data_IF_834075176302
#
_entry.id   IF_834075176302
#
_cell.length_a   1.000
_cell.length_b   1.000
_cell.length_c   1.000
_cell.angle_alpha   90.00
_cell.angle_beta   90.00
_cell.angle_gamma   90.00
#
_symmetry.space_group_name_H-M   'P 1'
#
loop_
_entity.id
_entity.type
_entity.pdbx_description
1 polymer ?
#
# COMPACT_ATOMS: atom_id res chain seq x y z
N UNK A 1 12.09 14.00 -21.97
CA UNK A 1 11.84 12.98 -21.59
C UNK A 1 12.31 12.40 -19.83
N UNK A 2 11.30 11.97 -19.09
CA UNK A 2 11.57 11.64 -17.64
C UNK A 2 13.12 10.56 -17.68
N UNK A 3 13.74 10.94 -16.76
CA UNK A 3 14.65 9.92 -15.97
C UNK A 3 14.49 9.02 -15.82
N UNK A 4 14.43 7.95 -16.20
CA UNK A 4 14.23 6.35 -15.81
C UNK A 4 14.45 6.20 -14.60
N UNK A 5 15.74 6.77 -14.40
CA UNK A 5 16.06 6.09 -12.88
C UNK A 5 15.54 7.19 -11.58
N UNK A 6 14.81 7.82 -12.06
CA UNK A 6 13.93 8.36 -10.79
C UNK A 6 12.68 8.46 -10.40
N UNK A 7 12.71 6.84 -10.15
CA UNK A 7 11.25 5.96 -9.81
C UNK A 7 10.64 6.58 -8.69
N UNK A 8 9.21 6.99 -8.93
CA UNK A 8 8.33 7.29 -7.27
C UNK A 8 7.62 6.55 -6.84
N UNK A 9 7.77 6.09 -5.33
CA UNK A 9 7.19 4.76 -5.06
C UNK A 9 5.71 5.19 -4.33
N UNK A 10 4.48 5.57 -4.94
CA UNK A 10 3.26 6.42 -4.11
C UNK A 10 2.49 4.99 -3.27
N UNK A 11 2.47 4.89 -1.86
CA UNK A 11 2.01 4.54 -1.02
C UNK A 11 0.93 5.00 -0.52
N UNK A 12 -0.27 4.07 -0.28
CA UNK A 12 -1.68 4.97 0.25
C UNK A 12 -2.76 3.15 0.67
N UNK A 13 -3.20 3.72 1.31
CA UNK A 13 -4.03 2.85 1.92
C UNK A 13 -5.21 2.19 1.04
N UNK A 14 -5.66 3.21 0.59
CA UNK A 14 -6.44 2.75 -0.50
C UNK A 14 -6.29 3.44 -1.95
N UNK A 15 -6.76 2.66 -3.12
CA UNK A 15 -6.43 2.69 -4.23
C UNK A 15 -7.74 2.56 -5.45
N UNK A 16 -8.72 3.42 -6.15
CA UNK A 16 -9.55 3.34 -6.77
C UNK A 16 -9.80 3.20 -8.44
N UNK A 17 -8.97 2.34 -9.17
CA UNK A 17 -8.70 1.68 -10.33
C UNK A 17 -9.73 1.46 -11.11
N UNK A 18 -10.55 0.05 -10.56
CA UNK A 18 -11.32 -0.48 -11.47
C UNK A 18 -13.11 -0.92 -10.10
N UNK A 19 -14.14 -0.93 -10.64
CA UNK A 19 -15.12 -1.12 -9.72
C UNK A 19 -15.02 -2.23 -9.12
N UNK A 20 -14.32 -3.44 -10.15
CA UNK A 20 -14.21 -5.12 -9.90
C UNK A 20 -13.06 -5.52 -8.74
N UNK A 21 -12.12 -4.13 -8.37
CA UNK A 21 -10.95 -4.37 -7.56
C UNK A 21 -11.16 -3.47 -6.49
N UNK A 22 -11.90 -4.31 -5.84
CA UNK A 22 -13.02 -3.01 -4.20
C UNK A 22 -11.37 -2.80 -3.32
N UNK A 23 -10.87 -2.21 -3.71
CA UNK A 23 -9.51 -1.48 -2.54
C UNK A 23 -9.75 -0.30 -2.34
N UNK A 24 -11.15 0.26 -2.20
CA UNK A 24 -11.32 1.93 -2.01
C UNK A 24 -12.56 1.90 -1.13
N UNK A 25 -12.55 2.88 -0.57
CA UNK A 25 -13.69 3.36 0.09
C UNK A 25 -14.46 4.68 -0.06
N UNK A 26 -13.55 5.64 -0.21
CA UNK A 26 -13.62 6.67 -0.94
C UNK A 26 -12.97 7.52 -1.69
N UNK A 27 -13.14 8.94 -1.37
CA UNK A 27 -12.12 10.12 -2.23
C UNK A 27 -10.88 10.22 -2.39
N UNK A 28 -10.38 9.71 -1.03
CA UNK A 28 -8.67 9.39 -0.89
C UNK A 28 -8.53 8.44 -1.65
N UNK A 29 -9.26 7.40 -2.22
CA UNK A 29 -8.97 6.29 -3.27
C UNK A 29 -8.81 6.76 -4.90
N UNK A 30 -10.51 7.40 -4.67
CA UNK A 30 -10.53 8.18 -6.33
C UNK A 30 -8.92 8.61 -6.29
N UNK A 31 -9.07 10.10 -5.86
CA UNK A 31 -8.03 10.19 -5.92
C UNK A 31 -6.67 9.97 -6.38
N UNK A 32 -5.97 8.65 -5.46
CA UNK A 32 -5.13 8.11 -5.26
C UNK A 32 -5.11 7.45 -6.79
N UNK A 33 -6.24 6.64 -7.71
CA UNK A 33 -6.64 6.17 -8.64
C UNK A 33 -5.73 6.94 -9.26
N UNK A 34 -6.85 8.57 -9.78
CA UNK A 34 -6.32 9.53 -10.89
C UNK A 34 -4.84 10.03 -11.16
N UNK A 35 -4.38 9.73 -9.61
CA UNK A 35 -2.75 10.53 -9.78
C UNK A 35 -2.27 9.47 -10.31
N UNK A 36 -2.35 8.01 -10.61
CA UNK A 36 -1.61 6.69 -10.70
C UNK A 36 -2.14 7.22 -12.59
N UNK A 37 -3.57 7.22 -12.20
CA UNK A 37 -4.00 7.02 -14.08
C UNK A 37 -2.76 8.37 -14.48
N UNK A 38 -2.49 9.74 -14.07
CA UNK A 38 -2.18 10.77 -14.61
C UNK A 38 -0.80 10.53 -14.82
N UNK A 39 -0.31 9.91 -14.28
CA UNK A 39 1.20 9.57 -14.07
C UNK A 39 1.29 8.83 -15.20
N UNK A 40 0.78 7.79 -15.23
CA UNK A 40 0.71 6.79 -16.73
C UNK A 40 0.47 7.27 -17.40
N UNK A 41 -0.53 8.33 -18.03
CA UNK A 41 -0.63 9.38 -19.35
C UNK A 41 0.02 9.91 -19.62
N UNK A 42 0.62 10.28 -18.39
CA UNK A 42 2.30 11.56 -18.79
C UNK A 42 3.37 10.74 -18.78
N UNK A 43 3.65 9.50 -19.06
CA UNK A 43 4.51 8.14 -19.03
C UNK A 43 5.61 8.82 -17.92
N UNK A 44 5.29 8.58 -16.41
CA UNK A 44 5.97 9.00 -15.46
C UNK A 44 7.12 7.66 -15.18
N UNK A 45 8.05 7.38 -14.99
CA UNK A 45 8.21 6.46 -13.34
C UNK A 45 7.67 6.42 -12.48
N UNK A 46 6.92 5.51 -12.17
CA UNK A 46 6.01 5.97 -11.35
C UNK A 46 5.64 4.05 -11.15
N UNK A 47 5.60 3.92 -9.39
CA UNK A 47 4.66 3.29 -9.28
C UNK A 47 3.58 2.85 -8.10
N UNK A 48 2.75 2.46 -7.30
CA UNK A 48 1.99 2.17 -6.69
C UNK A 48 2.02 1.13 -5.53
N UNK A 49 1.73 1.25 -4.51
CA UNK A 49 2.15 0.49 -3.86
C UNK A 49 0.42 0.16 -2.27
N UNK A 50 -0.68 -0.32 -2.74
CA UNK A 50 -1.50 -0.34 -0.83
C UNK A 50 -1.67 -2.11 -0.70
N UNK A 51 -2.66 -2.22 0.19
CA UNK A 51 -3.29 -3.30 0.49
C UNK A 51 -4.16 -4.44 -0.42
N UNK A 52 -3.79 -5.30 -0.56
CA UNK A 52 -5.00 -6.17 -1.39
C UNK A 52 -6.54 -5.98 -0.22
N UNK A 53 -7.55 -6.01 -0.54
CA UNK A 53 -8.30 -5.87 0.38
C UNK A 53 -9.51 -7.15 -0.12
N UNK A 54 -9.24 -8.73 0.29
CA UNK A 54 -10.22 -9.94 -0.24
C UNK A 54 -11.92 -9.65 0.46
N UNK A 55 -12.01 -8.42 0.98
CA UNK A 55 -13.64 -8.39 1.14
C UNK A 55 -13.85 -6.81 0.66
N UNK A 56 -12.92 -6.50 0.44
CA UNK A 56 -13.38 -4.88 0.03
C UNK A 56 -13.50 -3.53 1.36
N UNK A 57 -14.36 -2.61 1.02
CA UNK A 57 -14.69 -2.11 2.57
C UNK A 57 -16.16 -2.63 2.64
N UNK A 58 -16.94 -2.67 2.08
CA UNK A 58 -17.90 -3.33 2.06
C UNK A 58 -19.29 -3.24 0.83
N UNK A 59 -20.27 -4.05 0.96
CA UNK A 59 -21.31 -4.24 -0.25
C UNK A 59 -22.91 -3.89 0.48
N UNK A 60 -23.42 -2.23 0.49
CA UNK A 60 -24.44 -1.78 1.24
C UNK A 60 -25.64 -2.39 0.52
N UNK A 61 -26.36 -3.15 1.36
CA UNK A 61 -27.56 -3.16 1.02
C UNK A 61 -28.60 -2.76 2.25
N UNK A 62 -29.85 -1.84 1.24
CA UNK A 62 -30.87 -1.31 2.45
C UNK A 62 -32.43 -2.14 2.35
N UNK A 63 -33.06 -2.47 3.45
CA UNK A 63 -33.98 -3.33 3.71
C UNK A 63 -35.22 -2.39 2.66
N UNK A 64 -36.14 -2.73 2.81
CA UNK A 64 -37.44 -2.38 2.42
C UNK A 64 -37.90 -1.09 3.53
N UNK A 65 -37.66 -1.39 4.60
CA UNK A 65 -37.27 -0.01 5.66
C UNK A 65 -36.03 0.85 5.52
N UNK A 66 -35.44 0.68 4.85
CA UNK A 66 -34.15 1.95 4.41
C UNK A 66 -32.94 1.52 5.82
N UNK A 67 -33.04 0.47 6.21
CA UNK A 67 -31.60 0.00 7.24
C UNK A 67 -31.04 -0.31 6.43
N UNK A 68 -29.79 0.19 6.83
CA UNK A 68 -28.19 -0.71 5.73
C UNK A 68 -27.65 -1.92 6.98
N UNK A 69 -27.49 -2.51 5.85
CA UNK A 69 -26.73 -3.94 6.06
C UNK A 69 -25.72 -3.97 5.47
N UNK A 70 -24.63 -4.18 6.02
CA UNK A 70 -23.10 -4.39 5.18
C UNK A 70 -22.53 -5.81 5.36
N UNK A 71 -21.77 -6.16 3.96
CA UNK A 71 -21.77 -7.41 3.45
C UNK A 71 -20.30 -7.12 3.09
N UNK A 72 -19.22 -8.43 3.48
CA UNK A 72 -18.41 -8.50 2.25
C UNK A 72 -18.52 -8.46 0.64
N UNK A 73 -17.58 -8.22 0.29
CA UNK A 73 -17.61 -8.04 -1.01
C UNK A 73 -16.63 -9.44 -1.53
N UNK A 74 -17.40 -9.79 -2.41
CA UNK A 74 -16.91 -11.07 -2.99
C UNK A 74 -16.42 -10.88 -4.55
N UNK A 75 -14.80 -11.05 -4.44
CA UNK A 75 -14.54 -10.83 -5.46
C UNK A 75 -12.81 -12.36 -5.16
N UNK A 76 -12.39 -12.54 -7.01
CA UNK A 76 -11.41 -13.44 -6.67
C UNK A 76 -10.42 -12.32 -7.36
N UNK A 77 -8.96 -11.96 -6.62
CA UNK A 77 -7.81 -11.30 -7.15
C UNK A 77 -7.24 -11.94 -7.74
N UNK A 78 -7.32 -13.43 -7.75
CA UNK A 78 -6.77 -13.76 -8.83
C UNK A 78 -7.08 -14.27 -10.16
N UNK A 79 -8.43 -13.53 -10.61
CA UNK A 79 -9.08 -13.30 -12.10
C UNK A 79 -8.83 -12.07 -12.23
N UNK A 80 -8.40 -10.83 -12.02
CA UNK A 80 -8.03 -9.72 -12.33
C UNK A 80 -6.92 -9.08 -11.86
N UNK A 81 -6.10 -10.05 -11.47
CA UNK A 81 -4.25 -9.48 -10.85
C UNK A 81 -3.16 -10.52 -10.96
N UNK A 82 -2.59 -10.13 -11.30
CA UNK A 82 -1.03 -11.12 -11.78
C UNK A 82 -0.55 -11.37 -10.36
N UNK A 83 -0.30 -12.56 -10.01
CA UNK A 83 0.79 -12.63 -8.62
C UNK A 83 1.99 -12.64 -9.61
N UNK A 84 2.74 -11.49 -8.06
CA UNK A 84 4.35 -11.48 -8.57
C UNK A 84 4.86 -12.78 -7.76
N UNK A 85 5.93 -13.29 -8.20
CA UNK A 85 6.62 -14.51 -7.55
C UNK A 85 7.21 -13.82 -6.24
N UNK A 86 7.46 -13.04 -6.06
CA UNK A 86 8.18 -12.15 -4.76
C UNK A 86 7.16 -12.52 -3.15
N UNK A 87 8.14 -12.85 -2.12
CA UNK A 87 8.05 -13.29 -0.93
C UNK A 87 8.57 -12.31 -0.25
N UNK A 88 7.84 -11.24 0.82
CA UNK A 88 8.61 -10.44 1.97
C UNK A 88 8.21 -10.97 3.22
N UNK A 89 8.90 -11.13 4.09
CA UNK A 89 8.51 -11.26 6.03
C UNK A 89 8.39 -9.96 6.60
N UNK A 90 7.43 -9.53 7.39
CA UNK A 90 6.99 -8.33 8.45
C UNK A 90 6.92 -9.04 9.69
N UNK A 91 7.94 -8.07 10.61
CA UNK A 91 8.00 -9.07 12.04
C UNK A 91 6.51 -8.24 12.55
N UNK A 92 5.88 -9.07 13.07
CA UNK A 92 4.54 -8.01 13.77
C UNK A 92 4.32 -8.89 15.10
N UNK A 93 4.46 -8.01 16.14
CA UNK A 93 3.84 -8.52 17.50
C UNK A 93 5.25 -10.12 17.43
N UNK A 94 6.17 -10.10 17.09
CA UNK A 94 6.92 -11.27 17.60
C UNK A 94 6.97 -12.56 16.28
N UNK A 95 6.31 -12.40 15.66
CA UNK A 95 5.30 -13.16 14.73
C UNK A 95 6.04 -12.62 13.05
N UNK A 96 6.82 -13.40 12.25
CA UNK A 96 7.03 -13.59 10.76
C UNK A 96 5.72 -13.65 10.67
N UNK A 97 4.90 -12.11 9.87
CA UNK A 97 3.79 -12.40 8.81
C UNK A 97 4.49 -12.73 6.83
N UNK A 98 4.61 -13.29 6.37
CA UNK A 98 4.33 -13.94 4.96
C UNK A 98 3.79 -13.17 4.24
N UNK A 99 4.36 -12.28 3.10
CA UNK A 99 3.53 -11.16 2.69
C UNK A 99 3.98 -11.52 0.63
N UNK A 100 2.65 -11.70 0.30
CA UNK A 100 2.99 -11.55 -0.96
C UNK A 100 2.13 -10.54 -2.13
N UNK A 101 2.76 -10.27 -3.10
CA UNK A 101 1.66 -9.04 -4.09
C UNK A 101 1.27 -9.42 -5.28
N UNK A 102 0.07 -8.52 -5.67
CA UNK A 102 -0.53 -8.93 -6.98
C UNK A 102 -0.60 -7.29 -7.12
N UNK A 103 -0.40 -7.24 -8.83
CA UNK A 103 -0.16 -6.61 -9.39
C UNK A 103 -0.87 -6.24 -10.30
N UNK A 104 -1.26 -5.26 -10.60
CA UNK A 104 -2.14 -3.89 -12.13
C UNK A 104 -1.48 -3.30 -12.72
N UNK A 105 -1.39 -3.44 -13.96
CA UNK A 105 -0.71 -1.96 -14.77
C UNK A 105 -1.85 -0.96 -14.81
N UNK A 106 -2.16 -0.08 -14.76
CA UNK A 106 -2.57 1.07 -15.14
C UNK A 106 -1.75 1.43 -16.38
N UNK A 107 -2.50 1.73 -17.25
CA UNK A 107 -1.91 1.77 -19.21
C UNK A 107 -2.62 3.18 -19.50
N UNK A 108 -1.59 4.25 -19.45
CA UNK A 108 -1.33 5.50 -19.58
C UNK A 108 -2.18 5.56 -21.24
N UNK A 109 -2.54 6.80 -21.82
CA UNK A 109 -3.18 7.03 -23.13
C UNK A 109 -2.22 6.55 -24.44
N UNK A 110 -0.93 6.65 -24.13
CA UNK A 110 0.19 6.51 -24.89
C UNK A 110 1.00 5.09 -24.63
N UNK A 111 0.01 4.60 -23.71
CA UNK A 111 0.32 2.97 -23.79
C UNK A 111 1.85 3.11 -22.63
N UNK A 112 1.94 3.79 -21.94
CA UNK A 112 2.95 3.59 -20.28
C UNK A 112 2.44 3.07 -19.65
N UNK A 113 3.00 2.36 -18.75
CA UNK A 113 2.43 1.46 -17.90
C UNK A 113 2.78 1.83 -16.36
N UNK A 114 2.17 2.21 -15.52
CA UNK A 114 1.90 2.07 -13.96
C UNK A 114 2.02 0.56 -13.53
N UNK A 115 2.30 0.17 -12.49
CA UNK A 115 2.50 -0.66 -11.98
C UNK A 115 1.78 -0.52 -10.73
N UNK A 116 0.64 -1.13 -9.81
CA UNK A 116 -0.04 -1.19 -8.91
C UNK A 116 0.28 -2.16 -8.20
N UNK A 117 0.81 -2.37 -6.98
CA UNK A 117 1.15 -3.62 -6.10
C UNK A 117 -0.02 -3.54 -5.03
N UNK A 118 -0.72 -5.01 -4.62
CA UNK A 118 -1.05 -4.74 -3.79
C UNK A 118 -0.93 -6.11 -2.61
N UNK A 119 -0.80 -5.71 -1.38
CA UNK A 119 0.03 -7.01 -0.84
C UNK A 119 -1.04 -7.48 -0.18
N UNK A 120 -1.01 -8.76 0.16
CA UNK A 120 -2.03 -9.91 0.61
C UNK A 120 -1.24 -10.46 1.90
N UNK A 121 -1.77 -10.67 3.02
CA UNK A 121 -0.85 -12.03 3.85
C UNK A 121 -1.91 -13.45 4.13
N UNK A 122 -3.17 -13.07 3.32
CA UNK A 122 -3.87 -14.30 3.18
C UNK A 122 -3.09 -15.49 2.32
N UNK A 123 -2.22 -15.68 3.27
CA UNK A 123 -1.61 -16.97 3.05
C UNK A 123 -1.39 -18.12 3.73
N UNK A 124 -1.64 -19.39 3.54
CA UNK A 124 -1.84 -20.86 4.32
C UNK A 124 -0.56 -20.47 5.28
N UNK A 125 0.72 -20.02 5.25
CA UNK A 125 1.73 -19.86 5.91
C UNK A 125 1.87 -19.34 6.96
N UNK A 126 0.71 -18.22 7.27
CA UNK A 126 0.67 -17.05 8.61
C UNK A 126 -0.74 -17.74 8.78
N UNK A 127 -0.89 -17.58 9.88
CA UNK A 127 -1.25 -17.78 11.27
C UNK A 127 -3.27 -17.32 10.92
N UNK A 128 -4.34 -17.65 11.25
CA UNK A 128 -5.36 -16.98 10.63
C UNK A 128 -5.85 -16.09 11.40
N UNK A 129 -5.24 -15.28 12.38
CA UNK A 129 -5.00 -13.61 12.84
C UNK A 129 -4.24 -12.98 11.54
N UNK A 130 -2.98 -13.41 11.51
CA UNK A 130 -2.12 -12.58 10.26
C UNK A 130 -2.93 -12.18 8.97
N UNK A 131 -3.38 -13.87 8.63
CA UNK A 131 -4.18 -14.00 6.95
C UNK A 131 -5.41 -12.59 7.38
N UNK A 132 -5.73 -11.99 8.63
CA UNK A 132 -7.33 -11.49 8.39
C UNK A 132 -6.77 -9.55 8.45
N UNK A 133 -5.67 -9.73 8.46
CA UNK A 133 -5.08 -8.12 8.29
C UNK A 133 -5.11 -8.06 6.79
N UNK A 134 -5.42 -8.38 5.88
CA UNK A 134 -5.64 -7.84 4.40
C UNK A 134 -7.24 -8.37 4.32
N UNK A 135 -8.26 -8.68 5.04
CA UNK A 135 -9.73 -9.06 4.65
C UNK A 135 -10.33 -7.65 4.48
N UNK A 136 -10.14 -6.49 5.12
CA UNK A 136 -11.18 -5.42 4.71
C UNK A 136 -10.16 -4.30 5.23
N UNK A 137 -10.97 -3.04 4.00
CA UNK A 137 -10.38 -1.80 4.46
C UNK A 137 -11.23 -1.30 6.05
N UNK A 138 -10.58 -0.80 6.42
CA UNK A 138 -11.17 0.61 7.80
C UNK A 138 -11.85 -0.39 8.63
N UNK A 139 -11.50 -1.81 8.80
CA UNK A 139 -12.49 -2.91 9.80
C UNK A 139 -11.66 -2.63 11.38
N UNK A 140 -12.10 -3.15 11.85
CA UNK A 140 -11.46 -3.49 13.58
C UNK A 140 -10.57 -2.20 14.20
N UNK A 141 -10.01 -2.74 15.02
CA UNK A 141 -9.77 -1.40 16.26
C UNK A 141 -8.03 -1.10 15.70
N UNK A 142 -7.90 -0.38 16.55
CA UNK A 142 -6.98 0.05 16.93
C UNK A 142 -5.54 -0.38 16.13
N UNK A 143 -5.40 -1.49 17.17
CA UNK A 143 -4.31 -2.70 16.50
C UNK A 143 -4.40 -3.35 15.15
N UNK A 144 -5.64 -3.26 14.64
CA UNK A 144 -5.68 -4.01 12.96
C UNK A 144 -5.36 -3.04 12.53
N UNK A 145 -5.97 -1.57 12.52
CA UNK A 145 -5.33 -0.36 11.56
C UNK A 145 -3.52 -0.68 11.81
N UNK A 146 -2.79 -0.63 12.85
CA UNK A 146 -1.49 -0.53 12.89
C UNK A 146 -0.28 -1.94 12.66
N UNK A 147 -1.36 -2.97 12.45
CA UNK A 147 -1.28 -4.10 11.46
C UNK A 147 -1.01 -3.54 10.16
N UNK A 148 -1.90 -3.69 9.62
CA UNK A 148 -1.89 -3.05 8.37
C UNK A 148 -1.34 -1.66 7.76
N UNK A 149 -1.07 -1.02 9.04
CA UNK A 149 -0.16 0.02 8.46
C UNK A 149 1.30 0.10 8.28
N UNK A 150 1.80 -1.25 9.33
CA UNK A 150 2.94 -2.07 9.70
C UNK A 150 3.08 -3.54 7.86
N UNK A 151 2.06 -3.71 7.82
CA UNK A 151 2.46 -4.18 6.29
C UNK A 151 2.39 -3.32 5.34
N UNK A 152 1.66 -2.40 4.84
CA UNK A 152 2.09 -1.09 4.17
C UNK A 152 3.19 -0.58 4.08
N UNK A 153 3.79 0.17 5.57
CA UNK A 153 4.98 0.88 5.33
C UNK A 153 6.46 -0.33 4.89
N UNK A 154 6.55 -1.33 6.17
CA UNK A 154 7.45 -2.28 6.49
C UNK A 154 7.82 -3.04 4.71
N UNK A 155 6.63 -4.02 4.50
CA UNK A 155 5.94 -5.09 4.02
C UNK A 155 6.28 -4.27 2.37
N UNK A 156 5.54 -3.26 2.36
CA UNK A 156 5.56 -2.40 0.91
C UNK A 156 6.92 -1.98 0.22
N UNK A 157 7.97 -1.55 1.11
CA UNK A 157 9.24 -1.24 0.77
C UNK A 157 9.95 -2.46 0.75
N UNK A 158 9.74 -3.61 1.75
CA UNK A 158 10.90 -4.58 1.30
C UNK A 158 10.16 -5.23 -0.24
N UNK A 159 9.19 -5.22 -0.22
CA UNK A 159 8.40 -5.77 -1.47
C UNK A 159 8.88 -5.26 -2.69
N UNK A 160 8.74 -3.93 -2.85
CA UNK A 160 9.49 -2.92 -3.64
C UNK A 160 10.77 -3.66 -4.14
N UNK A 161 11.77 -3.41 -3.27
CA UNK A 161 12.96 -4.13 -3.38
C UNK A 161 13.05 -5.30 -3.77
N UNK A 162 12.28 -6.32 -3.27
CA UNK A 162 12.43 -8.00 -3.74
C UNK A 162 11.98 -8.31 -4.94
N UNK A 163 10.74 -7.29 -6.05
CA UNK A 163 10.58 -7.11 -7.48
C UNK A 163 11.54 -6.41 -7.99
N UNK A 164 12.90 -5.81 -7.31
CA UNK A 164 13.74 -5.48 -8.13
C UNK A 164 13.16 -3.69 -8.26
N UNK A 165 12.76 -3.03 -8.05
CA UNK A 165 12.36 -1.46 -8.54
C UNK A 165 13.44 -0.86 -7.38
N UNK A 166 13.97 0.03 -8.05
CA UNK A 166 14.96 0.99 -7.51
C UNK A 166 14.19 2.50 -7.56
N UNK A 167 14.11 3.08 -6.59
CA UNK A 167 13.02 3.59 -5.84
C UNK A 167 13.82 5.17 -5.58
N UNK A 168 13.82 5.95 -6.08
CA UNK A 168 14.37 7.48 -5.71
C UNK A 168 13.62 8.03 -4.27
N UNK A 169 12.17 8.42 -4.67
CA UNK A 169 11.38 8.97 -3.93
C UNK A 169 10.14 8.17 -3.66
N UNK A 170 9.78 8.38 -1.91
CA UNK A 170 8.76 7.74 -1.58
C UNK A 170 7.22 8.58 -0.91
N UNK A 171 6.31 8.83 -1.78
CA UNK A 171 5.19 9.55 -1.28
C UNK A 171 4.10 8.94 -0.60
N UNK A 172 3.61 9.08 0.48
CA UNK A 172 3.45 8.74 1.19
C UNK A 172 1.64 9.49 1.47
N UNK A 173 0.46 9.03 1.10
CA UNK A 173 -0.34 9.80 1.22
C UNK A 173 -1.19 9.07 2.52
N UNK A 174 -1.15 10.54 2.86
CA UNK A 174 -1.77 10.45 4.82
C UNK A 174 -0.55 9.80 5.38
N UNK A 175 -1.13 9.21 6.79
CA UNK A 175 -0.26 9.02 7.98
C UNK A 175 -0.07 7.15 7.93
N UNK A 176 -1.05 6.54 6.90
CA UNK A 176 -1.04 5.39 7.26
C UNK A 176 0.23 4.70 6.60
N UNK A 177 1.02 5.57 6.10
CA UNK A 177 2.37 4.63 4.90
C UNK A 177 3.94 5.04 6.52
N UNK A 178 3.30 5.41 7.57
CA UNK A 178 4.49 5.76 8.57
C UNK A 178 5.52 4.88 8.56
N UNK A 179 5.11 3.90 8.85
CA UNK A 179 6.06 3.10 9.09
C UNK A 179 6.91 2.97 7.60
N UNK A 180 6.90 3.09 6.65
CA UNK A 180 7.65 2.89 5.75
C UNK A 180 9.05 3.98 5.78
N UNK A 181 8.70 4.95 6.58
CA UNK A 181 10.22 5.50 7.09
C UNK A 181 10.97 5.05 8.15
N UNK A 182 10.24 4.37 8.99
CA UNK A 182 10.73 3.57 9.43
C UNK A 182 11.70 2.39 9.42
N UNK A 183 11.18 1.23 8.65
CA UNK A 183 12.19 0.37 7.39
C UNK A 183 13.26 1.37 6.56
N UNK A 184 13.01 2.67 6.11
CA UNK A 184 14.12 3.31 5.69
C UNK A 184 14.96 3.72 6.14
N UNK A 185 14.30 4.17 7.63
CA UNK A 185 15.72 4.42 8.66
C UNK A 185 16.45 3.22 8.94
N UNK A 186 15.69 2.10 9.11
CA UNK A 186 16.62 0.39 9.37
C UNK A 186 17.40 0.30 7.87
N UNK A 187 16.86 0.68 7.12
CA UNK A 187 18.08 -0.02 5.39
C UNK A 187 19.14 0.95 5.66
N UNK A 188 19.22 1.97 6.11
CA UNK A 188 20.02 3.62 6.29
C UNK A 188 21.21 3.11 7.07
N UNK A 189 20.74 2.46 8.76
CA UNK A 189 21.72 2.23 10.01
C UNK A 189 22.29 0.91 9.21
N UNK A 190 21.84 0.06 8.52
CA UNK A 190 22.04 -1.22 8.24
C UNK A 190 23.77 -1.23 6.82
N UNK A 191 23.25 0.12 6.18
CA UNK A 191 23.98 0.12 5.15
C UNK A 191 25.39 0.94 5.51
N UNK A 192 25.17 1.89 6.65
CA UNK A 192 26.15 2.68 6.94
C UNK A 192 27.16 2.22 8.30
N UNK A 193 26.51 1.11 8.58
CA UNK A 193 27.02 0.53 9.51
C UNK A 193 26.59 0.99 10.50
N UNK A 194 26.04 2.15 10.53
CA UNK A 194 25.16 2.65 12.11
C UNK A 194 25.13 2.14 13.40
N UNK A 195 24.83 2.31 14.64
CA UNK A 195 24.11 1.52 15.60
C UNK A 195 23.42 1.89 16.60
N UNK A 196 23.02 3.11 15.83
CA UNK A 196 22.06 4.28 16.22
C UNK A 196 21.32 5.04 15.74
N UNK A 197 19.69 5.76 15.54
CA UNK A 197 19.23 6.44 14.56
C UNK A 197 19.92 8.32 15.20
N UNK A 198 20.58 8.40 14.31
CA UNK A 198 21.87 9.88 13.94
C UNK A 198 20.57 10.74 13.25
N UNK A 199 20.49 11.58 13.48
CA UNK A 199 20.30 13.45 12.99
C UNK A 199 20.29 13.09 11.18
N UNK A 200 21.81 12.40 10.82
CA UNK A 200 22.38 12.08 10.11
C UNK A 200 21.10 11.57 9.11
N UNK A 201 20.90 10.12 9.82
CA UNK A 201 20.18 9.10 9.23
C UNK A 201 18.53 9.57 9.37
N UNK A 202 17.88 10.27 10.00
CA UNK A 202 16.88 11.32 10.10
C UNK A 202 16.86 11.79 8.87
N UNK A 203 17.74 13.00 8.54
CA UNK A 203 17.75 13.81 7.55
C UNK A 203 17.79 13.36 6.00
N UNK A 204 18.90 12.15 6.19
CA UNK A 204 18.84 11.17 4.57
C UNK A 204 16.92 10.68 4.33
N UNK A 205 16.33 9.71 5.28
CA UNK A 205 15.26 9.25 4.79
C UNK A 205 14.02 10.52 4.68
N UNK A 206 14.08 11.78 5.47
CA UNK A 206 13.43 12.33 4.90
C UNK A 206 13.33 13.10 3.60
N UNK A 207 15.06 13.44 3.07
CA UNK A 207 14.89 13.84 1.75
C UNK A 207 14.32 12.45 0.92
N UNK A 208 13.69 11.72 1.11
CA UNK A 208 13.67 10.54 0.41
C UNK A 208 12.32 10.55 0.26
N UNK A 209 11.61 11.16 1.27
CA UNK A 209 9.91 11.57 1.62
C UNK A 209 9.42 12.17 1.29
N UNK A 210 8.10 12.47 0.58
CA UNK A 210 7.03 13.13 0.46
C UNK A 210 6.15 12.70 1.10
N UNK A 211 5.24 13.63 2.09
CA UNK A 211 3.68 13.31 2.75
C UNK A 211 2.55 14.71 2.18
N UNK A 212 1.66 13.96 2.04
CA UNK A 212 0.65 14.08 1.67
C UNK A 212 -0.77 14.19 2.92
N UNK A 213 -1.03 15.15 3.81
CA UNK A 213 -2.49 15.32 4.47
C UNK A 213 -3.43 15.50 3.80
N UNK A 214 -4.69 15.26 4.25
CA UNK A 214 -6.20 15.65 3.46
C UNK A 214 -7.00 15.98 4.28
N UNK A 215 -6.78 15.21 5.49
CA UNK A 215 -7.90 15.42 7.08
C UNK A 215 -7.16 17.13 7.74
N UNK A 216 -7.89 18.47 7.46
CA UNK A 216 -7.02 19.21 8.85
C UNK A 216 -7.94 18.99 10.06
N UNK A 217 -8.12 17.84 10.50
CA UNK A 217 -8.57 17.80 11.74
C UNK A 217 -8.31 16.55 12.76
N UNK A 218 -8.29 16.80 13.95
CA UNK A 218 -7.15 15.66 14.87
C UNK A 218 -7.66 13.90 14.15
N UNK A 219 -9.05 13.67 13.64
CA UNK A 219 -9.72 12.79 13.27
C UNK A 219 -9.07 12.03 12.51
N UNK A 220 -8.41 12.46 11.25
CA UNK A 220 -7.22 11.97 10.10
C UNK A 220 -6.05 11.22 10.85
N UNK A 221 -5.59 11.80 12.18
CA UNK A 221 -4.23 10.78 12.41
C UNK A 221 -4.55 9.97 13.60
#
# INVERSE_FOLDING_TARGET
MFDPNRTIAYFCMEIGLDPKVPTYSGGLGILAGDTIKAAADLGLPYLAISLLYRKGYFTQRLDEKGRQSEHPTAWVPEELLHEEPARVAVPIEGRQVVVRAFKYDVIGATGHRVPVYFLDTDLAENSEQDRKITHALYAGGTQDRIRQEAILGIGGRRMVRAIGHDVERFHMNEGHACFLTVELLSEHICKTGEHHVSGEAIRSVRKRCCFTTHTPVPAGH
#
